data_IF_473684213526
#
_entry.id   IF_473684213526
#
_cell.length_a   1.000
_cell.length_b   1.000
_cell.length_c   1.000
_cell.angle_alpha   90.00
_cell.angle_beta   90.00
_cell.angle_gamma   90.00
#
_symmetry.space_group_name_H-M   'P 1'
#
loop_
_entity.id
_entity.type
_entity.pdbx_description
1 polymer ?
#
# COMPACT_ATOMS: atom_id res chain seq x y z
N UNK A 1 16.96 -11.65 8.37
CA UNK A 1 16.27 -11.43 9.59
C UNK A 1 14.69 -12.32 9.55
N UNK A 2 13.58 -12.85 10.35
CA UNK A 2 12.72 -13.06 10.59
C UNK A 2 11.74 -12.40 10.41
N UNK A 3 10.58 -12.09 9.79
CA UNK A 3 9.63 -10.86 10.13
C UNK A 3 8.81 -11.67 11.25
N UNK A 4 8.31 -10.23 11.59
CA UNK A 4 7.22 -11.01 12.67
C UNK A 4 5.84 -11.08 11.84
N UNK A 5 5.14 -12.09 12.59
CA UNK A 5 3.90 -12.78 12.02
C UNK A 5 2.87 -12.23 13.22
N UNK A 6 1.07 -12.08 12.54
CA UNK A 6 0.49 -11.65 13.00
C UNK A 6 -0.58 -13.08 12.76
N UNK A 7 -0.99 -13.80 14.05
CA UNK A 7 -2.22 -14.40 13.96
C UNK A 7 -3.45 -14.08 14.44
N UNK A 8 -4.21 -13.83 13.36
CA UNK A 8 -5.43 -12.94 13.01
C UNK A 8 -6.68 -13.72 12.53
N UNK A 9 -7.69 -13.80 13.62
CA UNK A 9 -9.30 -14.06 13.18
C UNK A 9 -10.19 -13.12 12.62
N UNK A 10 -10.17 -13.45 11.18
CA UNK A 10 -11.11 -12.75 10.71
C UNK A 10 -12.21 -13.63 10.23
N UNK A 11 -13.88 -12.70 10.00
CA UNK A 11 -15.05 -13.44 9.32
C UNK A 11 -15.27 -12.08 8.22
N UNK A 12 -15.40 -13.47 7.54
CA UNK A 12 -15.44 -12.65 6.28
C UNK A 12 -16.89 -12.09 6.18
N UNK A 13 -17.14 -10.47 5.62
CA UNK A 13 -18.00 -9.57 5.47
C UNK A 13 -19.44 -10.35 5.32
N UNK A 14 -19.44 -11.31 3.78
CA UNK A 14 -20.16 -11.62 3.36
C UNK A 14 -20.82 -12.25 3.57
N UNK A 15 -20.53 -13.45 4.27
CA UNK A 15 -21.02 -14.77 4.70
C UNK A 15 -20.76 -15.30 6.34
N UNK A 16 -20.17 -14.20 7.01
CA UNK A 16 -19.96 -14.70 7.84
C UNK A 16 -18.52 -15.95 8.48
N UNK A 17 -18.01 -16.55 7.05
CA UNK A 17 -17.03 -17.64 7.75
C UNK A 17 -16.12 -17.10 8.31
N UNK A 18 -15.26 -17.59 9.24
CA UNK A 18 -14.78 -17.58 10.17
C UNK A 18 -13.00 -17.70 9.57
N UNK A 19 -12.06 -17.41 9.08
CA UNK A 19 -10.52 -17.38 9.04
C UNK A 19 -9.79 -16.99 9.59
N UNK A 20 -9.10 -18.37 10.02
CA UNK A 20 -7.38 -17.90 10.96
C UNK A 20 -6.67 -18.07 10.11
N UNK A 21 -5.46 -16.57 10.18
CA UNK A 21 -4.93 -16.08 9.17
C UNK A 21 -3.57 -16.11 9.79
N UNK A 22 -2.18 -16.23 9.36
CA UNK A 22 -0.54 -16.31 10.12
C UNK A 22 -0.42 -15.15 8.74
N UNK A 23 -0.29 -13.75 9.40
CA UNK A 23 -0.14 -13.04 8.08
C UNK A 23 1.41 -12.50 8.32
N UNK A 24 2.38 -12.67 7.64
CA UNK A 24 3.84 -11.73 7.38
C UNK A 24 3.69 -10.35 7.75
N UNK A 25 4.34 -9.62 8.60
CA UNK A 25 4.46 -8.60 8.56
C UNK A 25 5.35 -7.47 8.02
N UNK A 26 5.05 -6.63 7.22
CA UNK A 26 7.13 -6.17 6.96
C UNK A 26 7.09 -4.98 7.74
N UNK A 27 7.95 -4.60 8.28
CA UNK A 27 8.81 -3.37 8.60
C UNK A 27 8.82 -2.37 7.77
N UNK A 28 7.92 -0.96 8.58
CA UNK A 28 8.13 0.17 8.19
C UNK A 28 9.39 0.55 7.80
N UNK A 29 9.56 1.33 6.51
CA UNK A 29 8.89 2.22 5.37
C UNK A 29 7.94 0.95 4.90
N UNK A 30 8.18 -0.24 4.80
CA UNK A 30 7.99 -0.94 3.90
C UNK A 30 6.09 -1.88 4.26
N UNK A 31 5.50 -1.55 2.79
CA UNK A 31 4.08 -2.07 3.25
C UNK A 31 3.76 -3.67 2.36
N UNK A 32 2.99 -4.51 2.82
CA UNK A 32 2.95 -5.36 2.12
C UNK A 32 1.19 -5.03 1.33
N UNK A 33 1.04 -5.78 0.34
CA UNK A 33 -0.41 -5.92 -0.21
C UNK A 33 -0.78 -7.60 -0.17
N UNK A 34 -1.82 -7.88 0.46
CA UNK A 34 -2.36 -9.40 0.05
C UNK A 34 -3.93 -9.31 0.33
N UNK A 35 -4.06 -10.28 -0.41
CA UNK A 35 -5.30 -10.63 -0.06
C UNK A 35 -6.21 -11.65 0.70
N UNK A 36 -7.01 -11.69 1.18
CA UNK A 36 -8.26 -13.34 1.82
C UNK A 36 -9.03 -13.60 0.85
N UNK A 37 -9.12 -14.80 0.31
CA UNK A 37 -10.13 -15.37 -0.27
C UNK A 37 -11.40 -16.17 0.37
N UNK A 38 -11.99 -15.66 1.07
CA UNK A 38 -13.03 -16.68 1.90
C UNK A 38 -13.44 -17.85 1.06
N UNK A 39 -12.87 -18.90 1.67
CA UNK A 39 -13.04 -20.41 1.05
C UNK A 39 -14.20 -21.03 1.24
N UNK A 40 -15.43 -20.40 1.73
CA UNK A 40 -16.58 -20.88 1.42
C UNK A 40 -17.58 -20.12 0.55
N UNK A 41 -17.34 -18.48 0.08
CA UNK A 41 -18.06 -18.12 -1.01
C UNK A 41 -17.31 -17.52 -1.66
N UNK A 42 -15.69 -17.48 -1.63
CA UNK A 42 -14.88 -16.96 -2.86
C UNK A 42 -14.63 -15.48 -2.59
N UNK A 43 -15.58 -14.52 -1.74
CA UNK A 43 -15.24 -13.25 -1.90
C UNK A 43 -13.70 -12.77 -1.77
N UNK A 44 -13.52 -11.48 -1.87
CA UNK A 44 -11.51 -11.34 -1.61
C UNK A 44 -12.03 -9.97 -1.13
N UNK A 45 -10.89 -9.75 0.30
CA UNK A 45 -11.17 -8.69 1.17
C UNK A 45 -9.16 -8.49 0.80
N UNK A 46 -9.13 -7.08 0.67
CA UNK A 46 -7.70 -6.74 0.37
C UNK A 46 -7.04 -6.11 1.67
N UNK A 47 -6.19 -6.40 1.76
CA UNK A 47 -5.14 -6.38 2.88
C UNK A 47 -3.97 -5.72 2.71
N UNK A 48 -3.66 -4.29 3.51
CA UNK A 48 -2.20 -3.56 3.78
C UNK A 48 -1.92 -4.08 4.69
N UNK A 49 -0.85 -3.89 5.05
CA UNK A 49 -0.12 -4.45 6.19
C UNK A 49 1.46 -4.04 6.24
N UNK A 50 1.57 -3.70 7.67
CA UNK A 50 2.93 -2.93 8.07
C UNK A 50 3.09 -3.53 9.54
N UNK A 51 4.59 -2.99 9.97
CA UNK A 51 4.90 -3.59 11.50
C UNK A 51 5.79 -2.39 11.50
N UNK A 52 5.75 -1.98 13.57
CA UNK A 52 6.73 -0.40 13.74
C UNK A 52 8.11 -1.46 13.45
N UNK A 53 8.84 -0.03 12.66
CA UNK A 53 10.38 -0.88 12.70
C UNK A 53 11.42 -0.93 14.14
N UNK A 54 10.78 -0.40 15.07
CA UNK A 54 11.77 0.33 16.60
C UNK A 54 11.29 -1.27 17.38
N UNK A 55 10.37 -1.32 17.59
CA UNK A 55 9.86 -2.64 18.43
C UNK A 55 9.29 -3.60 17.81
N UNK A 56 9.29 -3.71 16.30
CA UNK A 56 9.02 -5.04 16.04
C UNK A 56 7.52 -6.13 16.51
N UNK A 57 6.62 -5.41 17.13
CA UNK A 57 5.73 -5.85 18.25
C UNK A 57 4.45 -5.28 17.74
N UNK A 58 4.35 -4.18 17.19
CA UNK A 58 3.27 -3.52 16.88
C UNK A 58 2.71 -3.62 15.71
N UNK A 59 1.43 -3.68 15.17
CA UNK A 59 1.28 -3.79 13.83
C UNK A 59 -0.11 -3.42 13.44
N UNK A 60 0.06 -2.84 11.87
CA UNK A 60 -0.90 -2.07 11.95
C UNK A 60 -1.43 -2.49 10.17
N UNK A 61 -2.64 -2.49 10.41
CA UNK A 61 -3.44 -2.92 9.13
C UNK A 61 -4.21 -2.76 8.66
N UNK A 62 -4.65 -2.82 7.79
CA UNK A 62 -6.37 -2.24 6.90
C UNK A 62 -6.75 -3.31 6.39
N UNK A 63 -8.24 -3.57 6.55
CA UNK A 63 -8.80 -4.39 5.63
C UNK A 63 -9.67 -3.91 4.94
N UNK A 64 -10.36 -4.26 3.26
CA UNK A 64 -10.65 -3.37 2.46
C UNK A 64 -10.98 -4.18 1.53
N UNK A 65 -12.72 -4.16 0.86
CA UNK A 65 -13.35 -4.38 -0.48
C UNK A 65 -12.37 -3.51 -1.66
N UNK A 66 -12.01 -2.47 -1.27
CA UNK A 66 -11.02 -1.71 -2.53
C UNK A 66 -10.07 -1.88 -2.10
N UNK A 67 -9.11 -2.12 -2.66
CA UNK A 67 -7.76 -1.96 -2.87
C UNK A 67 -7.22 -0.69 -3.17
N UNK A 68 -7.04 0.10 -1.83
CA UNK A 68 -6.42 1.47 -1.63
C UNK A 68 -4.77 1.49 -2.54
N UNK A 69 -4.26 0.81 -2.21
CA UNK A 69 -2.85 0.36 -3.00
C UNK A 69 -2.51 0.85 -4.48
N UNK A 70 -3.51 -0.41 -4.88
CA UNK A 70 -3.62 -0.30 -6.11
C UNK A 70 -4.15 0.95 -6.77
N UNK A 71 -5.05 1.44 -6.06
CA UNK A 71 -6.03 2.48 -6.99
C UNK A 71 -4.96 3.77 -6.73
N UNK A 72 -4.09 4.36 -6.31
CA UNK A 72 -3.25 5.06 -5.80
C UNK A 72 -2.20 5.18 -6.93
N UNK A 73 -1.61 3.58 -6.95
CA UNK A 73 -1.04 3.63 -8.33
C UNK A 73 -1.03 3.65 -9.60
N UNK A 74 -2.57 3.49 -9.91
CA UNK A 74 -3.08 3.68 -11.10
C UNK A 74 -3.27 5.08 -11.61
N UNK A 75 -3.91 5.94 -10.75
CA UNK A 75 -3.87 6.93 -10.36
C UNK A 75 -3.08 7.82 -10.90
N UNK A 76 -1.41 7.95 -10.32
CA UNK A 76 -0.45 8.16 -10.12
C UNK A 76 -0.02 8.01 -11.22
N UNK A 77 -0.15 6.57 -12.25
CA UNK A 77 0.07 6.04 -13.88
C UNK A 77 -0.25 6.81 -14.82
N UNK A 78 -1.50 7.07 -14.65
CA UNK A 78 -2.57 7.59 -15.83
C UNK A 78 -2.10 9.24 -15.49
N UNK A 79 -1.62 9.97 -14.28
CA UNK A 79 -1.34 11.38 -14.34
C UNK A 79 0.54 11.48 -15.09
N UNK A 80 1.21 10.12 -14.73
CA UNK A 80 2.46 10.41 -15.08
C UNK A 80 2.39 10.16 -16.67
N UNK A 81 1.01 9.42 -17.41
CA UNK A 81 0.90 8.93 -18.68
C UNK A 81 0.74 10.47 -19.60
N UNK A 82 -0.31 11.05 -18.82
CA UNK A 82 -0.86 12.32 -19.07
C UNK A 82 0.91 13.41 -19.24
N UNK A 83 1.16 13.65 -18.06
CA UNK A 83 2.38 14.53 -18.36
C UNK A 83 3.24 14.19 -19.21
N UNK A 84 3.83 12.96 -19.41
CA UNK A 84 4.63 12.88 -20.77
C UNK A 84 4.10 12.83 -22.00
N UNK A 85 2.34 12.67 -22.35
CA UNK A 85 1.62 13.01 -23.53
C UNK A 85 1.94 14.95 -23.75
N UNK A 86 1.77 15.74 -22.56
CA UNK A 86 1.57 16.68 -22.27
C UNK A 86 3.30 17.48 -23.41
N UNK A 87 4.15 16.75 -22.65
CA UNK A 87 5.90 16.46 -22.63
C UNK A 87 6.02 16.75 -24.05
N UNK A 88 5.45 15.40 -25.00
CA UNK A 88 5.66 15.09 -26.21
C UNK A 88 5.04 16.14 -27.17
N UNK A 89 3.72 16.29 -26.71
CA UNK A 89 3.47 17.72 -27.56
C UNK A 89 4.05 18.74 -27.83
N UNK A 90 4.53 19.40 -26.66
CA UNK A 90 5.32 20.97 -26.24
C UNK A 90 6.64 20.55 -26.99
N UNK A 91 7.12 19.58 -27.65
CA UNK A 91 8.72 18.81 -28.05
C UNK A 91 9.24 20.31 -29.44
N UNK A 92 10.33 21.10 -28.87
CA UNK A 92 10.56 21.78 -29.81
C UNK A 92 10.04 23.58 -29.53
N UNK A 93 8.63 23.28 -28.73
CA UNK A 93 8.25 24.66 -28.23
C UNK A 93 8.91 25.07 -27.25
N UNK A 94 9.26 23.94 -25.86
CA UNK A 94 9.86 24.67 -24.56
C UNK A 94 11.22 24.03 -24.65
N UNK A 95 11.99 24.84 -24.04
CA UNK A 95 13.70 24.33 -23.88
C UNK A 95 13.59 23.51 -22.72
N UNK A 96 12.91 23.70 -21.51
CA UNK A 96 12.93 22.41 -20.08
C UNK A 96 11.50 22.20 -19.84
N UNK A 97 11.22 21.32 -19.46
CA UNK A 97 9.72 20.61 -19.38
C UNK A 97 9.69 19.65 -17.61
N UNK A 98 9.57 20.30 -16.84
CA UNK A 98 9.76 19.58 -15.28
C UNK A 98 8.61 19.71 -14.66
N UNK A 99 7.99 18.47 -13.93
CA UNK A 99 6.82 18.65 -13.31
C UNK A 99 6.89 17.85 -12.06
N UNK A 100 7.10 18.45 -11.12
CA UNK A 100 7.39 17.70 -10.00
C UNK A 100 6.59 16.50 -9.61
N UNK A 101 6.51 15.28 -9.28
CA UNK A 101 5.99 14.60 -9.06
C UNK A 101 6.36 13.21 -7.85
N UNK A 102 5.36 13.18 -7.07
CA UNK A 102 5.61 12.43 -5.69
C UNK A 102 6.36 11.35 -6.39
N UNK A 103 7.59 10.90 -5.49
CA UNK A 103 7.90 9.54 -5.37
C UNK A 103 7.29 8.09 -4.94
N UNK A 104 6.30 8.80 -4.05
CA UNK A 104 5.55 7.56 -2.30
C UNK A 104 4.60 8.13 -2.12
N UNK A 105 3.78 7.34 -1.79
CA UNK A 105 2.57 8.08 -0.87
C UNK A 105 3.22 7.25 0.26
N UNK A 106 3.05 8.13 1.10
CA UNK A 106 3.51 7.96 3.11
C UNK A 106 2.37 8.40 3.94
N UNK A 107 2.45 7.72 4.80
CA UNK A 107 1.80 7.81 5.90
C UNK A 107 2.24 7.42 7.22
N UNK A 108 1.97 8.64 8.05
CA UNK A 108 2.47 8.67 9.32
C UNK A 108 1.39 7.74 10.46
N UNK A 109 2.29 6.97 11.07
CA UNK A 109 1.82 6.21 12.19
C UNK A 109 2.61 6.50 13.38
N UNK A 110 1.93 5.81 14.59
CA UNK A 110 2.10 6.41 15.78
C UNK A 110 2.16 4.54 16.26
N UNK A 111 3.28 4.53 17.17
CA UNK A 111 3.19 3.21 17.54
C UNK A 111 2.92 3.20 19.22
N UNK A 112 2.97 2.03 20.00
CA UNK A 112 2.32 2.28 21.33
C UNK A 112 3.98 1.95 22.20
N UNK A 113 5.17 2.21 21.36
CA UNK A 113 6.01 1.84 21.90
C UNK A 113 6.76 3.32 22.15
N UNK A 114 6.06 4.21 21.98
CA UNK A 114 5.81 5.93 21.84
C UNK A 114 7.05 6.30 20.67
N UNK A 115 7.44 4.96 19.52
CA UNK A 115 7.86 5.65 18.64
C UNK A 115 7.11 6.31 17.17
N UNK A 116 7.21 7.56 16.54
CA UNK A 116 6.59 7.65 15.47
C UNK A 116 7.26 7.17 14.31
N UNK A 117 6.76 6.51 13.17
CA UNK A 117 7.15 6.26 11.98
C UNK A 117 6.76 6.16 10.66
N UNK A 118 7.08 6.33 9.65
CA UNK A 118 6.15 6.39 8.03
C UNK A 118 6.69 4.85 7.67
N UNK A 119 5.14 4.57 6.77
CA UNK A 119 4.99 3.72 6.46
C UNK A 119 5.20 4.23 4.41
N UNK A 120 5.49 3.71 3.46
CA UNK A 120 5.71 4.07 2.39
C UNK A 120 4.77 3.39 1.21
N UNK A 121 4.56 3.27 0.09
CA UNK A 121 4.21 3.04 -1.67
C UNK A 121 5.00 3.72 -2.42
N UNK A 122 5.57 2.87 -3.12
CA UNK A 122 6.41 3.87 -4.47
C UNK A 122 5.42 4.36 -5.45
N UNK A 123 5.44 5.17 -5.75
CA UNK A 123 4.62 5.95 -6.55
C UNK A 123 5.16 5.46 -8.27
N UNK A 124 4.26 5.59 -9.62
CA UNK A 124 4.69 5.53 -10.68
C UNK A 124 5.78 6.77 -10.76
N UNK A 125 6.66 6.84 -11.42
CA UNK A 125 7.29 7.98 -12.00
C UNK A 125 7.53 8.34 -13.73
N UNK A 126 7.95 9.52 -13.96
CA UNK A 126 7.93 10.02 -15.38
C UNK A 126 9.76 9.05 -16.32
N UNK A 127 9.51 8.18 -16.93
CA UNK A 127 10.10 7.76 -17.70
C UNK A 127 11.34 8.66 -18.35
#
# INVERSE_FOLDING_TARGET
MAMPELQLRYFCYVCGHQNDLTLDMPLAPDMSRDEIKCPNCGDVTNLLLTACPHCKNAFKYFLSDLDFPKEISTLAGVYVKLIAGIKKSLKGVIEEFSVPLPKRWSVKLECRCGEDYTAEIPLPQLE
#
